data_IF_750857006730
#
_entry.id   IF_750857006730
#
_cell.length_a   1.000
_cell.length_b   1.000
_cell.length_c   1.000
_cell.angle_alpha   90.00
_cell.angle_beta   90.00
_cell.angle_gamma   90.00
#
_symmetry.space_group_name_H-M   'P 1'
#
loop_
_entity.id
_entity.type
_entity.pdbx_description
1 polymer ?
#
# COMPACT_ATOMS: atom_id res chain seq x y z
N UNK A 1 -22.73 15.36 -14.11
CA UNK A 1 -22.86 16.78 -15.11
C UNK A 1 -22.60 16.03 -16.78
N UNK A 2 -23.41 15.98 -17.13
CA UNK A 2 -23.07 16.11 -18.86
C UNK A 2 -23.20 17.77 -19.47
N UNK A 3 -22.18 18.09 -19.82
CA UNK A 3 -22.41 19.47 -20.27
C UNK A 3 -22.38 19.36 -21.84
N UNK A 4 -23.23 20.00 -22.89
CA UNK A 4 -23.55 19.78 -24.19
C UNK A 4 -22.12 19.88 -25.10
N UNK A 5 -21.14 20.00 -24.91
CA UNK A 5 -19.73 19.64 -25.50
C UNK A 5 -19.25 18.75 -25.43
N UNK A 6 -19.76 17.33 -24.79
CA UNK A 6 -19.49 16.46 -24.94
C UNK A 6 -19.52 15.37 -25.68
N UNK A 7 -20.15 15.84 -27.06
CA UNK A 7 -20.21 15.25 -28.59
C UNK A 7 -21.35 13.76 -28.63
N UNK A 8 -21.73 13.76 -27.52
CA UNK A 8 -22.83 12.79 -27.43
C UNK A 8 -22.41 11.65 -26.48
N UNK A 9 -20.99 11.65 -25.90
CA UNK A 9 -20.57 10.58 -24.82
C UNK A 9 -21.05 10.86 -23.36
N UNK A 10 -21.96 9.59 -23.20
CA UNK A 10 -21.66 9.90 -21.40
C UNK A 10 -20.34 9.81 -20.83
N UNK A 11 -20.50 11.08 -20.05
CA UNK A 11 -19.32 11.49 -18.99
C UNK A 11 -19.82 11.24 -17.65
N UNK A 12 -19.04 10.04 -17.15
CA UNK A 12 -19.56 9.46 -16.21
C UNK A 12 -17.80 9.41 -15.30
N UNK A 13 -18.18 10.43 -13.95
CA UNK A 13 -17.23 10.56 -12.79
C UNK A 13 -16.99 9.55 -12.88
N UNK A 14 -15.84 8.76 -12.15
CA UNK A 14 -15.29 8.07 -11.49
C UNK A 14 -15.16 8.78 -9.92
N UNK A 15 -15.84 8.27 -8.84
CA UNK A 15 -16.89 7.90 -7.61
C UNK A 15 -15.41 8.71 -6.78
N UNK A 16 -14.82 7.25 -6.47
CA UNK A 16 -13.95 7.38 -5.50
C UNK A 16 -13.18 5.76 -5.52
N UNK A 17 -11.60 6.37 -5.41
CA UNK A 17 -10.61 4.83 -6.04
C UNK A 17 -10.46 4.03 -4.60
N UNK A 18 -10.38 2.75 -4.43
CA UNK A 18 -10.34 1.90 -3.07
C UNK A 18 -8.90 0.85 -3.41
N UNK A 19 -8.25 0.83 -2.38
CA UNK A 19 -6.58 0.36 -2.80
C UNK A 19 -6.79 -0.51 -1.97
N UNK A 20 -6.20 -1.66 -2.12
CA UNK A 20 -5.24 -2.73 -1.12
C UNK A 20 -4.23 -2.86 -1.01
N UNK A 21 -3.29 -3.34 -0.03
CA UNK A 21 -1.71 -3.83 -0.96
C UNK A 21 -1.96 -5.01 0.11
N UNK A 22 -1.62 -6.21 -0.07
CA UNK A 22 -2.00 -7.60 0.61
C UNK A 22 -0.47 -8.42 0.47
N UNK A 23 0.47 -8.32 0.76
CA UNK A 23 1.45 -9.26 1.23
C UNK A 23 1.92 -10.29 2.58
N UNK A 24 3.32 -10.94 2.08
CA UNK A 24 3.20 -11.75 3.27
C UNK A 24 5.11 -11.65 3.11
N UNK A 25 5.40 -11.59 4.41
CA UNK A 25 6.42 -11.51 5.20
C UNK A 25 7.05 -12.28 6.09
N UNK A 26 8.60 -12.65 5.70
CA UNK A 26 8.87 -13.86 7.21
C UNK A 26 8.75 -13.00 8.23
N UNK A 27 8.29 -14.05 9.53
CA UNK A 27 8.75 -13.62 10.93
C UNK A 27 10.35 -13.30 11.50
N UNK A 28 10.67 -11.40 10.89
CA UNK A 28 12.60 -11.86 11.55
C UNK A 28 12.09 -10.48 12.33
N UNK A 29 11.99 -10.56 13.76
CA UNK A 29 11.67 -9.50 14.56
C UNK A 29 13.56 -8.87 14.68
N UNK A 30 14.74 -9.08 14.13
CA UNK A 30 15.46 -8.57 13.97
C UNK A 30 15.45 -7.32 12.64
N UNK A 31 15.24 -7.35 11.99
CA UNK A 31 14.61 -6.35 10.85
C UNK A 31 13.91 -4.92 10.95
N UNK A 32 14.31 -4.11 10.98
CA UNK A 32 13.45 -2.89 11.39
C UNK A 32 12.21 -2.61 10.48
N UNK A 33 12.05 -2.60 9.53
CA UNK A 33 10.83 -2.81 8.79
C UNK A 33 9.89 -3.45 9.19
N UNK A 34 10.35 -5.19 9.66
CA UNK A 34 9.16 -5.50 10.78
C UNK A 34 8.51 -5.25 11.77
N UNK A 35 9.51 -4.25 12.83
CA UNK A 35 9.37 -3.74 13.90
C UNK A 35 8.34 -2.77 13.32
N UNK A 36 8.98 -2.33 12.63
CA UNK A 36 7.50 -0.90 11.92
C UNK A 36 6.52 -1.29 11.75
N UNK A 37 5.90 -2.63 10.65
CA UNK A 37 4.58 -2.60 9.95
C UNK A 37 4.12 -3.15 11.65
N UNK A 38 4.76 -4.20 12.03
CA UNK A 38 3.96 -4.55 13.75
C UNK A 38 3.73 -3.54 14.55
N UNK A 39 4.61 -2.47 14.71
CA UNK A 39 4.40 -1.16 15.72
C UNK A 39 2.98 -0.47 15.03
N UNK A 40 3.16 -0.32 13.63
CA UNK A 40 1.93 0.77 13.24
C UNK A 40 0.42 -0.09 13.03
N UNK A 41 0.83 -1.60 13.18
CA UNK A 41 -0.87 -2.38 13.33
C UNK A 41 -1.15 -2.50 14.54
N UNK A 42 -0.25 -2.64 15.73
CA UNK A 42 -0.55 -2.26 16.86
C UNK A 42 -0.84 -0.70 17.97
N UNK A 43 -0.47 -0.19 16.98
CA UNK A 43 -0.90 1.30 17.56
C UNK A 43 -2.10 1.83 16.91
N UNK A 44 -2.04 1.16 15.75
CA UNK A 44 -2.98 1.85 14.72
C UNK A 44 -2.62 3.12 13.88
N UNK A 45 -1.32 2.97 13.85
CA UNK A 45 -0.21 4.12 13.06
C UNK A 45 -1.00 3.80 11.47
N UNK A 46 -0.35 5.35 10.88
CA UNK A 46 -0.42 5.55 9.79
C UNK A 46 0.83 4.87 9.29
N UNK A 47 1.56 4.74 7.86
CA UNK A 47 2.55 3.95 7.45
C UNK A 47 2.61 4.64 6.07
N UNK A 48 3.93 5.37 5.52
CA UNK A 48 4.14 5.30 4.14
C UNK A 48 4.57 3.77 3.19
N UNK A 49 3.74 3.63 2.45
CA UNK A 49 4.12 2.67 1.48
C UNK A 49 4.74 3.16 0.32
N UNK A 50 5.75 2.68 -0.31
CA UNK A 50 6.38 2.62 -1.93
C UNK A 50 6.53 1.03 -2.35
N UNK A 51 5.49 1.15 -2.95
CA UNK A 51 5.01 -0.09 -3.81
C UNK A 51 6.37 0.15 -5.11
N UNK A 52 6.67 -0.44 -5.31
CA UNK A 52 8.16 -0.04 -6.67
C UNK A 52 7.89 -1.06 -7.27
N UNK A 53 7.83 -0.98 -9.16
CA UNK A 53 8.71 -1.57 -9.83
C UNK A 53 10.10 -2.38 -9.51
N UNK A 54 10.51 -1.53 -8.92
CA UNK A 54 12.35 -2.04 -8.55
C UNK A 54 12.89 -1.51 -7.19
N UNK A 55 13.92 -1.37 -7.11
CA UNK A 55 14.55 -0.65 -6.00
C UNK A 55 14.51 1.02 -5.76
N UNK A 56 14.14 1.42 -4.98
CA UNK A 56 13.42 2.89 -4.93
C UNK A 56 14.90 4.34 -5.47
N UNK A 57 16.16 3.50 -5.20
CA UNK A 57 17.05 4.25 -5.80
C UNK A 57 17.50 4.00 -7.02
N UNK A 58 16.67 3.17 -8.00
CA UNK A 58 17.18 2.83 -9.36
C UNK A 58 16.09 3.77 -10.26
N UNK A 59 16.88 4.58 -10.44
CA UNK A 59 15.79 6.26 -12.06
C UNK A 59 15.25 5.12 -13.07
N UNK A 60 14.00 5.50 -13.19
CA UNK A 60 13.44 4.79 -13.76
C UNK A 60 11.87 3.98 -13.27
N UNK A 61 12.61 3.38 -11.99
CA UNK A 61 11.97 2.48 -10.95
C UNK A 61 10.43 3.28 -10.69
N UNK A 62 9.01 2.67 -10.89
CA UNK A 62 7.92 3.18 -10.75
C UNK A 62 6.94 2.72 -10.28
N UNK A 63 6.25 3.04 -9.15
CA UNK A 63 5.38 2.45 -8.29
C UNK A 63 3.96 3.01 -7.21
N UNK A 64 3.67 2.53 -7.22
CA UNK A 64 2.25 3.25 -5.87
C UNK A 64 2.75 3.84 -4.60
N UNK A 65 3.18 5.52 -4.13
CA UNK A 65 3.35 5.52 -3.22
C UNK A 65 1.92 6.13 -2.43
N UNK A 66 1.86 5.53 -1.43
CA UNK A 66 0.61 5.93 -0.33
C UNK A 66 0.88 5.78 1.14
N UNK A 67 0.30 6.56 1.84
CA UNK A 67 0.26 6.25 3.60
C UNK A 67 -1.08 5.89 3.58
N UNK A 68 -0.70 4.66 3.92
CA UNK A 68 -1.59 3.04 4.49
C UNK A 68 -1.57 2.79 5.71
N UNK A 69 -2.17 2.56 6.62
CA UNK A 69 -2.73 1.98 7.46
C UNK A 69 -3.11 0.17 7.53
N UNK A 70 -2.59 -0.52 8.34
CA UNK A 70 -2.49 -1.46 8.28
C UNK A 70 -3.49 -2.26 9.58
N UNK A 71 -4.49 -3.07 8.45
CA UNK A 71 -5.62 -3.27 8.56
C UNK A 71 -5.85 -4.74 9.18
N UNK A 72 -4.82 -5.74 8.72
CA UNK A 72 -4.32 -7.15 9.18
C UNK A 72 -2.96 -7.43 9.34
N UNK A 73 -3.00 -8.51 10.11
CA UNK A 73 -1.35 -8.56 10.91
C UNK A 73 -1.73 -10.27 11.08
N UNK A 74 -1.76 -11.16 10.19
CA UNK A 74 -2.11 -12.56 10.87
C UNK A 74 -0.86 -13.56 10.54
N UNK A 75 0.06 -13.96 11.85
CA UNK A 75 0.80 -15.43 12.12
C UNK A 75 0.08 -16.17 11.61
N UNK A 76 1.60 -16.54 10.40
CA UNK A 76 1.47 -18.54 10.10
C UNK A 76 2.76 -19.12 10.60
N UNK A 77 2.01 -20.37 11.55
CA UNK A 77 3.50 -21.39 11.40
C UNK A 77 3.08 -22.82 11.14
N UNK A 78 3.39 -22.78 9.80
CA UNK A 78 3.88 -23.42 9.24
C UNK A 78 4.93 -24.99 9.75
N UNK A 79 4.60 -26.35 9.98
CA UNK A 79 5.33 -26.97 10.59
C UNK A 79 6.60 -27.35 10.67
N UNK A 80 6.88 -27.15 8.91
CA UNK A 80 7.95 -27.00 8.08
C UNK A 80 8.42 -26.00 7.38
N UNK A 81 8.08 -25.06 7.38
CA UNK A 81 8.32 -23.78 6.51
C UNK A 81 8.82 -22.49 7.73
N UNK A 82 9.64 -21.37 7.68
CA UNK A 82 9.63 -20.31 8.03
C UNK A 82 8.43 -19.44 8.63
N UNK A 83 8.24 -19.29 9.80
CA UNK A 83 7.00 -18.25 10.42
C UNK A 83 6.87 -17.00 9.49
N UNK A 84 5.65 -17.18 8.67
CA UNK A 84 5.65 -16.03 8.25
C UNK A 84 4.28 -15.02 8.35
N UNK A 85 4.10 -14.17 8.19
CA UNK A 85 3.10 -12.81 8.53
C UNK A 85 2.14 -12.65 6.96
N UNK A 86 1.19 -12.56 6.90
CA UNK A 86 0.25 -12.08 6.28
C UNK A 86 -0.45 -11.15 6.64
N UNK A 87 -0.23 -9.95 5.55
CA UNK A 87 -0.35 -8.20 6.00
C UNK A 87 -1.20 -7.48 4.84
N UNK A 88 -2.40 -6.76 5.17
CA UNK A 88 -2.79 -6.12 4.92
C UNK A 88 -3.11 -4.91 4.87
N UNK A 89 -2.84 -3.45 4.41
CA UNK A 89 -2.74 -2.58 3.96
C UNK A 89 -3.96 -1.25 3.13
N UNK A 90 -4.27 -0.75 3.78
CA UNK A 90 -5.24 0.18 3.22
C UNK A 90 -5.10 1.84 2.95
N UNK A 91 -5.00 2.15 2.05
CA UNK A 91 -4.91 3.84 1.97
C UNK A 91 -5.81 4.33 3.06
N UNK A 92 -4.94 5.41 3.75
CA UNK A 92 -5.60 5.69 5.28
C UNK A 92 -5.75 7.57 4.38
N UNK A 93 -7.02 8.30 5.50
CA UNK A 93 -6.56 9.87 5.74
C UNK A 93 -5.26 10.13 5.72
N UNK A 94 -5.08 11.41 5.16
CA UNK A 94 -3.06 11.47 4.83
C UNK A 94 -3.04 12.90 4.18
N UNK A 95 -1.83 13.66 4.08
CA UNK A 95 -1.83 15.11 3.96
C UNK A 95 -1.22 14.85 2.76
N UNK A 96 -0.67 13.71 1.91
CA UNK A 96 -0.42 13.49 0.62
C UNK A 96 -1.40 11.86 -0.32
N UNK A 97 -2.29 12.56 -0.84
CA UNK A 97 -3.00 11.46 -1.55
C UNK A 97 -1.64 10.38 -1.86
N UNK A 98 -2.67 9.24 -2.29
CA UNK A 98 -1.74 8.17 -2.78
C UNK A 98 -1.40 8.57 -4.48
N UNK A 99 -0.09 8.58 -4.90
CA UNK A 99 -0.36 9.16 -6.50
C UNK A 99 1.03 7.41 -6.82
N UNK A 100 0.79 7.41 -8.18
CA UNK A 100 1.85 6.91 -9.11
C UNK A 100 3.05 7.95 -8.89
N UNK A 101 4.19 6.99 -8.60
CA UNK A 101 5.68 7.82 -8.42
C UNK A 101 6.39 7.22 -9.71
N UNK A 102 7.30 7.82 -10.33
CA UNK A 102 8.60 7.26 -11.15
C UNK A 102 9.94 8.21 -10.60
N UNK A 103 11.04 7.23 -10.07
CA UNK A 103 12.43 7.67 -9.54
C UNK A 103 12.87 8.31 -10.71
N UNK A 104 13.11 9.87 -10.58
CA UNK A 104 13.89 10.45 -11.63
C UNK A 104 15.75 9.70 -11.91
#
# INVERSE_FOLDING_TARGET
MTTRGNAGWRATVATLKDGSIEFEMVWDTADDDFAAIRDAFLNRGAIEFAVMDGDITTSGSQGLRATCMVTSFSRNEALEEAITVSVTVKPTYSVNPPSWIVVP
#
